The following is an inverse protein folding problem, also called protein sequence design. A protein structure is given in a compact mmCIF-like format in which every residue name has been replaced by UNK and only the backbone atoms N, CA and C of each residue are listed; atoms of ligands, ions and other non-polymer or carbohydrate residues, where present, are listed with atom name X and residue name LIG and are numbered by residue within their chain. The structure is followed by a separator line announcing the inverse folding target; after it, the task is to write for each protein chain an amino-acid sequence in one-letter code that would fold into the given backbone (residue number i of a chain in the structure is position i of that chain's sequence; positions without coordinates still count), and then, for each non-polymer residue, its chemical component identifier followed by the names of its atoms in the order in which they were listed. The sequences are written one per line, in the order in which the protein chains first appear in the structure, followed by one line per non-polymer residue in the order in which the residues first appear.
data_IF_265030007700
#
_entry.id   IF_265030007700
#
_cell.length_a   1.000
_cell.length_b   1.000
_cell.length_c   1.000
_cell.angle_alpha   90.00
_cell.angle_beta   90.00
_cell.angle_gamma   90.00
#
_symmetry.space_group_name_H-M   'P 1'
#
loop_
_entity.id
_entity.type
_entity.pdbx_description
1 polymer ?
#
# COMPACT_ATOMS: atom_id res chain seq x y z
N UNK A 1 30.70 5.88 14.11
CA UNK A 1 29.97 4.42 13.59
C UNK A 1 27.95 5.81 13.97
N UNK A 2 27.23 6.10 13.58
CA UNK A 2 26.21 6.75 13.76
C UNK A 2 25.33 6.74 12.58
N UNK A 3 24.68 5.07 12.82
CA UNK A 3 23.78 4.82 12.07
C UNK A 3 22.74 4.89 13.09
N UNK A 4 21.78 6.01 12.68
CA UNK A 4 20.86 6.04 13.64
C UNK A 4 19.63 5.09 13.86
N UNK A 5 19.33 5.03 14.93
CA UNK A 5 18.81 3.77 15.56
C UNK A 5 16.99 3.43 14.69
N UNK A 6 16.66 2.55 14.28
CA UNK A 6 15.60 2.41 13.35
C UNK A 6 14.60 2.72 14.20
N UNK A 7 13.88 3.46 13.60
CA UNK A 7 12.91 4.19 14.64
C UNK A 7 11.55 2.94 15.42
N UNK A 8 11.17 3.32 16.75
CA UNK A 8 10.21 1.77 16.74
C UNK A 8 8.92 2.11 15.46
N UNK A 9 8.73 0.85 15.42
CA UNK A 9 7.41 0.42 14.13
C UNK A 9 7.13 1.94 14.43
N UNK A 10 6.36 2.24 13.53
CA UNK A 10 5.43 3.50 13.69
C UNK A 10 3.95 2.85 14.06
N UNK A 11 3.84 3.17 15.09
CA UNK A 11 1.66 2.60 15.71
C UNK A 11 1.07 2.45 14.32
N UNK A 12 0.07 1.64 14.23
CA UNK A 12 -0.82 1.80 12.98
C UNK A 12 -1.89 2.96 13.39
N UNK A 13 -2.30 4.26 13.83
CA UNK A 13 -3.35 4.97 13.89
C UNK A 13 -4.62 4.47 13.72
N UNK A 14 -4.79 4.55 12.01
CA UNK A 14 -5.92 4.31 11.55
C UNK A 14 -6.50 2.57 11.80
N UNK A 15 -7.19 2.78 11.98
CA UNK A 15 -8.46 0.95 12.06
C UNK A 15 -8.47 0.44 10.34
N UNK A 16 -8.63 -0.78 10.37
CA UNK A 16 -9.29 -1.32 9.10
C UNK A 16 -10.39 -0.74 8.48
N UNK A 17 -10.51 -0.76 7.34
CA UNK A 17 -11.83 0.32 7.09
C UNK A 17 -12.14 -0.48 5.58
N UNK A 18 -13.36 -0.05 4.76
CA UNK A 18 -13.22 -0.19 3.71
C UNK A 18 -13.49 1.32 3.39
N UNK A 19 -13.22 1.29 2.31
CA UNK A 19 -12.78 3.04 1.48
C UNK A 19 -13.40 2.54 -0.09
N UNK A 20 -14.17 3.30 -1.21
CA UNK A 20 -15.01 2.95 -1.80
C UNK A 20 -15.14 1.37 -2.64
N UNK A 21 -14.97 0.36 -1.50
CA UNK A 21 -16.21 -0.76 -1.75
C UNK A 21 -14.22 -1.82 -1.86
N UNK A 22 -13.29 -1.02 -1.41
CA UNK A 22 -12.32 -2.03 -0.94
C UNK A 22 -11.39 -1.75 0.46
N UNK A 23 -11.48 -3.02 0.70
CA UNK A 23 -10.81 -3.17 1.98
C UNK A 23 -9.29 -2.98 1.78
N UNK A 24 -9.05 -1.91 3.31
CA UNK A 24 -7.89 -1.55 3.62
C UNK A 24 -7.47 -1.79 5.14
N UNK A 25 -6.07 -2.26 5.57
CA UNK A 25 -5.43 -2.80 6.56
C UNK A 25 -5.21 -1.03 7.04
N UNK A 26 -5.33 -0.77 8.52
CA UNK A 26 -4.76 0.78 9.45
C UNK A 26 -3.88 0.85 8.62
N UNK A 27 -2.84 -0.02 8.70
CA UNK A 27 -1.48 0.60 8.20
C UNK A 27 -1.26 0.88 6.51
N UNK A 28 -2.31 0.46 5.57
CA UNK A 28 -2.58 0.93 4.30
C UNK A 28 -2.74 2.44 4.26
N UNK A 29 -3.96 2.68 4.89
CA UNK A 29 -4.39 4.12 5.06
C UNK A 29 -4.01 5.08 5.49
N UNK A 30 -2.76 4.56 6.74
CA UNK A 30 -1.74 5.13 7.20
C UNK A 30 -0.81 5.71 6.15
N UNK A 31 -0.29 4.76 5.57
CA UNK A 31 0.71 4.98 4.09
C UNK A 31 0.03 6.07 3.06
N UNK A 32 -1.33 5.65 3.07
CA UNK A 32 -2.22 6.33 2.44
C UNK A 32 -1.79 8.12 2.53
N UNK A 33 -2.51 7.92 3.59
CA UNK A 33 -2.58 9.60 4.03
C UNK A 33 -1.25 10.12 4.09
N UNK A 34 0.08 9.41 4.86
CA UNK A 34 1.45 10.19 5.09
C UNK A 34 2.06 10.31 3.54
N UNK A 35 1.69 9.84 2.46
CA UNK A 35 1.98 10.09 1.47
C UNK A 35 1.01 10.49 0.18
N UNK A 36 0.07 11.15 0.75
CA UNK A 36 -1.20 11.97 -0.34
C UNK A 36 -1.47 10.92 -1.54
N UNK A 37 -1.64 9.39 -1.26
CA UNK A 37 -2.23 8.87 -2.17
C UNK A 37 -3.19 8.29 -1.49
N UNK A 38 -4.71 9.04 -3.27
CA UNK A 38 -5.89 8.59 -2.86
C UNK A 38 -6.68 7.19 -3.21
N UNK A 39 -7.74 7.01 -2.70
CA UNK A 39 -7.88 5.74 -2.90
C UNK A 39 -8.40 5.37 -4.68
N UNK A 40 -8.43 6.84 -5.07
CA UNK A 40 -8.39 6.79 -6.80
C UNK A 40 -7.64 6.15 -7.34
N UNK A 41 -6.45 6.71 -6.78
CA UNK A 41 -4.81 6.47 -7.43
C UNK A 41 -4.63 4.86 -7.19
N UNK A 42 -4.87 4.59 -5.69
CA UNK A 42 -5.03 3.08 -5.69
C UNK A 42 -5.70 1.72 -6.91
N UNK A 43 -7.14 2.56 -7.32
CA UNK A 43 -8.04 1.24 -7.30
C UNK A 43 -6.86 1.54 -9.21
N UNK A 44 -6.62 2.52 -9.80
CA UNK A 44 -6.07 2.82 -10.89
C UNK A 44 -4.89 1.78 -10.64
N UNK A 45 -4.30 2.15 -10.10
CA UNK A 45 -2.65 1.46 -9.94
C UNK A 45 -3.15 -0.73 -10.10
N UNK A 46 -4.45 -1.00 -9.12
CA UNK A 46 -4.94 -2.26 -9.23
C UNK A 46 -5.32 -2.57 -10.74
N UNK A 47 -5.88 -1.83 -11.06
CA UNK A 47 -6.66 -1.90 -12.37
C UNK A 47 -5.39 -1.72 -13.49
N UNK A 48 -4.81 -1.07 -13.70
CA UNK A 48 -4.08 -0.85 -14.90
C UNK A 48 -2.49 -1.18 -14.74
N UNK A 49 -1.63 -1.33 -13.29
CA UNK A 49 -0.52 -1.57 -12.79
C UNK A 49 -0.19 -3.08 -13.73
N UNK A 50 1.24 -3.38 -13.43
CA UNK A 50 1.63 -4.27 -13.95
C UNK A 50 1.41 -5.50 -12.48
N UNK A 51 0.80 -6.55 -12.10
CA UNK A 51 0.51 -7.40 -11.26
C UNK A 51 1.58 -8.12 -11.00
N UNK A 52 2.72 -8.22 -10.03
CA UNK A 52 3.28 -9.31 -9.64
C UNK A 52 3.23 -10.42 -8.48
N UNK A 53 3.29 -11.53 -8.63
CA UNK A 53 3.18 -12.13 -7.33
C UNK A 53 4.41 -11.67 -6.41
N UNK A 54 3.86 -11.75 -5.16
CA UNK A 54 4.79 -12.01 -4.03
C UNK A 54 5.03 -12.61 -2.85
N UNK A 55 5.55 -12.25 -1.35
CA UNK A 55 5.70 -13.58 -0.48
C UNK A 55 4.71 -13.42 0.51
N UNK A 56 4.70 -14.47 0.97
CA UNK A 56 2.81 -14.72 1.81
C UNK A 56 1.64 -14.73 0.94
N UNK A 57 1.37 -15.06 -0.41
CA UNK A 57 0.38 -14.61 -0.89
C UNK A 57 -0.55 -13.53 -1.38
N UNK A 58 0.51 -12.51 -1.72
CA UNK A 58 0.57 -10.81 -1.69
C UNK A 58 0.84 -10.89 -3.29
N UNK A 59 -0.26 -9.38 -3.77
CA UNK A 59 0.33 -9.43 -5.21
C UNK A 59 0.65 -7.90 -4.89
N UNK A 60 1.84 -7.90 -5.60
CA UNK A 60 2.03 -6.46 -6.01
C UNK A 60 1.68 -5.53 -7.80
N UNK A 61 0.99 -4.76 -7.31
CA UNK A 61 0.62 -4.17 -8.49
C UNK A 61 1.40 -2.46 -8.92
N UNK A 62 2.17 -2.48 -9.47
CA UNK A 62 3.13 -1.35 -10.16
C UNK A 62 2.66 -0.71 -10.96
N UNK A 63 2.38 0.57 -10.86
CA UNK A 63 2.34 1.66 -12.07
C UNK A 63 3.42 2.87 -12.13
N UNK A 64 3.99 2.48 -13.39
CA UNK A 64 5.33 2.76 -13.92
C UNK A 64 5.61 4.62 -14.37
N UNK A 65 3.99 4.88 -14.54
CA UNK A 65 3.78 6.65 -14.89
C UNK A 65 3.71 7.67 -13.93
N UNK A 66 3.03 6.73 -12.62
CA UNK A 66 2.97 7.61 -11.25
C UNK A 66 4.21 7.13 -10.49
N UNK A 67 4.73 6.03 -10.83
CA UNK A 67 5.43 5.21 -9.89
C UNK A 67 5.32 5.15 -8.45
N UNK A 68 4.31 4.24 -8.69
CA UNK A 68 3.38 3.53 -7.39
C UNK A 68 3.03 2.02 -7.51
N UNK A 69 3.59 1.35 -6.35
CA UNK A 69 3.38 0.08 -5.48
C UNK A 69 1.87 0.44 -5.07
N UNK A 70 1.56 -0.87 -5.21
CA UNK A 70 -0.18 -1.27 -4.44
C UNK A 70 0.13 -2.76 -3.69
N UNK A 71 0.06 -2.61 -2.86
CA UNK A 71 0.50 -4.56 -2.33
C UNK A 71 -1.05 -5.03 -1.92
N UNK A 72 -1.51 -5.53 -2.70
CA UNK A 72 -3.05 -6.56 -1.98
C UNK A 72 -2.57 -7.74 -1.57
N UNK A 73 -3.44 -8.39 -0.32
CA UNK A 73 -3.42 -10.03 0.21
C UNK A 73 -4.46 -10.91 -0.93
N UNK A 74 -4.40 -11.75 -0.80
CA UNK A 74 -5.12 -12.82 -1.45
C UNK A 74 -6.75 -12.81 -1.62
N UNK A 75 -7.09 -12.32 -0.56
CA UNK A 75 -8.67 -11.85 -1.09
C UNK A 75 -8.87 -10.26 -1.82
N UNK A 76 -7.67 -9.59 -2.23
CA UNK A 76 -7.86 -8.13 -2.45
C UNK A 76 -7.74 -6.79 -1.54
N UNK A 77 -7.69 -7.37 -0.43
CA UNK A 77 -7.32 -5.95 0.68
C UNK A 77 -6.07 -5.32 0.93
N UNK A 78 -6.08 -3.99 0.58
CA UNK A 78 -4.76 -3.58 0.24
C UNK A 78 -4.11 -3.39 1.89
N UNK A 79 -2.51 -4.08 1.93
CA UNK A 79 -1.72 -4.31 3.13
C UNK A 79 -1.03 -3.18 2.96
N UNK A 80 -0.52 -2.53 1.79
CA UNK A 80 0.28 -1.45 2.15
C UNK A 80 0.79 -0.66 0.38
N UNK A 81 0.93 0.76 0.93
CA UNK A 81 1.27 1.48 -0.52
C UNK A 81 2.24 2.05 -0.67
N UNK A 82 2.95 2.47 -1.19
CA UNK A 82 4.11 3.20 -1.99
C UNK A 82 4.78 3.91 -2.56
N UNK A 83 5.51 4.42 -2.95
CA UNK A 83 6.57 4.74 -4.17
C UNK A 83 7.44 4.17 -4.74
N UNK A 84 7.76 4.06 -5.91
CA UNK A 84 8.55 2.86 -6.43
C UNK A 84 8.10 1.44 -6.11
N UNK A 85 8.73 0.90 -7.15
CA UNK A 85 8.87 -0.74 -7.86
C UNK A 85 9.00 -1.32 -6.16
#
# INVERSE_FOLDING_TARGET
MNQPKNPSYQPVRNQPAVVNNRDYTGHALDRMQDRGITPTVVENVIKSGISTPSRGGTTSYYDSKNNISVVTNSTGKVVTVKYGK
#
